data_IF_044610101235
#
_entry.id   IF_044610101235
#
_cell.length_a   1.000
_cell.length_b   1.000
_cell.length_c   1.000
_cell.angle_alpha   90.00
_cell.angle_beta   90.00
_cell.angle_gamma   90.00
#
_symmetry.space_group_name_H-M   'P 1'
#
loop_
_entity.id
_entity.type
_entity.pdbx_description
1 polymer ?
#
# COMPACT_ATOMS: atom_id res chain seq x y z
N UNK A 1 8.27 15.22 -11.23
CA UNK A 1 7.18 15.73 -11.19
C UNK A 1 6.98 16.64 -10.71
N UNK A 2 6.26 17.89 -11.64
CA UNK A 2 5.98 18.99 -11.13
C UNK A 2 5.01 18.94 -10.74
N UNK A 3 3.79 18.36 -9.30
CA UNK A 3 3.22 18.67 -8.74
C UNK A 3 2.92 19.98 -8.60
N UNK A 4 1.64 20.54 -8.32
CA UNK A 4 1.11 21.54 -7.56
C UNK A 4 0.95 21.33 -6.48
N UNK A 5 2.18 21.53 -5.59
CA UNK A 5 2.17 21.37 -4.49
C UNK A 5 2.46 20.26 -3.62
N UNK A 6 3.43 20.10 -2.89
CA UNK A 6 3.29 19.92 -1.44
C UNK A 6 2.14 20.70 -0.76
N UNK A 7 1.21 20.02 -1.30
CA UNK A 7 0.04 20.54 -0.72
C UNK A 7 0.12 19.98 0.87
N UNK A 8 0.24 20.64 1.38
CA UNK A 8 0.02 20.49 3.49
C UNK A 8 -1.50 19.44 3.20
N UNK A 9 -1.80 18.65 3.73
CA UNK A 9 -2.72 18.10 4.01
C UNK A 9 -3.70 19.39 4.93
N UNK A 10 -5.01 19.87 4.26
CA UNK A 10 -5.19 20.68 5.00
C UNK A 10 -7.04 20.37 5.45
N UNK A 11 -7.47 19.96 6.20
CA UNK A 11 -8.41 19.19 6.67
C UNK A 11 -8.80 17.96 6.27
N UNK A 12 -10.01 17.67 5.79
CA UNK A 12 -10.22 16.06 5.80
C UNK A 12 -10.41 15.54 4.25
N UNK A 13 -10.27 16.54 2.97
CA UNK A 13 -9.61 16.75 1.90
C UNK A 13 -9.06 17.36 0.97
N UNK A 14 -7.89 16.98 -0.19
CA UNK A 14 -7.17 18.00 -0.38
C UNK A 14 -7.04 16.96 -2.11
N UNK A 15 -6.66 17.81 -2.93
CA UNK A 15 -6.55 17.36 -4.44
C UNK A 15 -5.02 17.78 -4.64
N UNK A 16 -4.16 16.78 -5.22
CA UNK A 16 -2.85 16.88 -5.58
C UNK A 16 -3.10 16.69 -7.17
N UNK A 17 -2.57 17.46 -8.13
CA UNK A 17 -2.80 17.45 -9.38
C UNK A 17 -1.30 17.53 -10.03
N UNK A 18 -0.80 16.67 -10.81
CA UNK A 18 0.29 16.77 -11.36
C UNK A 18 0.12 16.64 -13.00
N UNK A 19 1.17 16.64 -14.07
CA UNK A 19 1.13 16.33 -15.61
C UNK A 19 0.12 15.30 -15.86
N UNK A 20 0.60 13.64 -15.11
CA UNK A 20 0.39 12.78 -15.28
C UNK A 20 -0.90 12.12 -15.05
N UNK A 21 -1.36 12.33 -13.40
CA UNK A 21 -2.67 12.08 -12.87
C UNK A 21 -2.85 13.05 -11.71
N UNK A 22 -4.57 13.06 -11.54
CA UNK A 22 -4.66 13.95 -10.76
C UNK A 22 -4.86 12.73 -9.39
N UNK A 23 -4.91 13.20 -8.82
CA UNK A 23 -4.98 12.30 -6.88
C UNK A 23 -6.00 13.17 -6.32
N UNK A 24 -6.87 12.91 -4.87
CA UNK A 24 -7.63 12.92 -4.66
C UNK A 24 -8.11 12.41 -3.42
N UNK A 25 -6.95 13.19 -2.37
CA UNK A 25 -7.51 12.07 -0.88
C UNK A 25 -8.16 12.60 0.04
N UNK A 26 -8.65 11.83 0.71
CA UNK A 26 -10.17 12.44 1.90
C UNK A 26 -9.65 11.40 3.26
N UNK A 27 -9.40 11.97 4.33
CA UNK A 27 -9.62 11.19 5.56
C UNK A 27 -10.46 11.46 6.89
N UNK A 28 -10.57 10.54 7.47
CA UNK A 28 -11.53 10.60 8.61
C UNK A 28 -10.81 10.16 10.24
N UNK A 29 -10.97 10.01 11.40
CA UNK A 29 -10.70 9.29 12.41
C UNK A 29 -10.27 7.57 12.18
N UNK A 30 -10.90 7.21 11.67
CA UNK A 30 -10.66 5.48 11.29
C UNK A 30 -10.15 5.35 9.56
N UNK A 31 -9.96 6.49 8.67
CA UNK A 31 -9.79 5.86 7.67
C UNK A 31 -9.26 7.18 6.29
N UNK A 32 -8.23 6.64 5.45
CA UNK A 32 -7.27 7.72 4.60
C UNK A 32 -8.07 6.64 3.06
N UNK A 33 -8.38 7.78 2.23
CA UNK A 33 -8.65 7.12 0.93
C UNK A 33 -7.97 8.09 0.01
N UNK A 34 -7.41 7.81 -1.12
CA UNK A 34 -6.66 8.02 -2.37
C UNK A 34 -6.88 7.46 -2.89
N UNK A 35 -7.40 8.74 -4.37
CA UNK A 35 -8.05 7.86 -5.54
C UNK A 35 -6.97 8.58 -6.87
N UNK A 36 -7.01 8.04 -7.81
CA UNK A 36 -6.77 8.46 -8.85
C UNK A 36 -7.68 8.11 -10.33
N UNK A 37 -7.47 8.26 -11.27
CA UNK A 37 -8.00 7.89 -12.73
C UNK A 37 -8.52 6.94 -12.82
N UNK A 38 -7.60 5.83 -12.52
CA UNK A 38 -7.63 4.59 -12.62
C UNK A 38 -7.56 3.56 -11.30
N UNK A 39 -7.22 4.24 -9.96
CA UNK A 39 -6.71 3.22 -9.01
C UNK A 39 -7.60 3.98 -7.74
N UNK A 40 -8.13 3.58 -6.87
CA UNK A 40 -8.68 4.03 -5.52
C UNK A 40 -7.79 3.03 -4.59
N UNK A 41 -7.32 3.63 -3.43
CA UNK A 41 -6.81 2.94 -1.98
C UNK A 41 -7.67 3.89 -1.09
N UNK A 42 -8.13 2.54 -0.27
CA UNK A 42 -8.62 3.30 0.91
C UNK A 42 -7.87 2.27 1.98
N UNK A 43 -7.49 3.00 3.68
CA UNK A 43 -7.16 2.60 4.34
C UNK A 43 -7.54 2.59 5.64
N UNK A 44 -7.90 1.67 6.16
CA UNK A 44 -8.52 1.76 7.32
C UNK A 44 -8.63 0.85 8.72
N UNK A 45 -8.51 1.60 9.53
CA UNK A 45 -8.20 0.93 11.45
C UNK A 45 -9.41 -0.01 11.52
N UNK A 46 -9.82 -1.21 11.01
CA UNK A 46 -10.55 -1.83 11.05
C UNK A 46 -10.83 -2.65 12.90
N UNK A 47 -9.44 -2.83 13.31
CA UNK A 47 -9.53 -2.30 15.19
C UNK A 47 -8.34 -1.97 15.43
N UNK A 48 -8.15 -2.16 16.66
CA UNK A 48 -7.15 -1.77 17.61
C UNK A 48 -6.02 -2.37 17.39
N UNK A 49 -6.01 -3.41 16.34
CA UNK A 49 -4.38 -4.37 15.82
C UNK A 49 -4.51 -5.09 14.63
N UNK A 50 -5.56 -4.06 13.81
CA UNK A 50 -5.95 -4.17 12.62
C UNK A 50 -6.04 -3.01 11.59
N UNK A 51 -5.21 -2.85 10.52
CA UNK A 51 -5.61 -2.25 9.66
C UNK A 51 -6.11 -2.91 8.43
N UNK A 52 -6.88 -2.30 7.58
CA UNK A 52 -6.98 -3.17 6.02
C UNK A 52 -7.21 -1.94 5.08
N UNK A 53 -6.49 -2.32 4.29
CA UNK A 53 -6.03 -1.77 2.73
C UNK A 53 -7.08 -2.49 1.73
N UNK A 54 -7.31 -1.69 0.90
CA UNK A 54 -8.39 -1.80 -0.22
C UNK A 54 -7.88 -1.19 -1.13
N UNK A 55 -7.85 -1.68 -2.15
CA UNK A 55 -7.19 -1.30 -4.20
C UNK A 55 -8.07 -1.56 -4.51
N UNK A 56 -8.87 -0.64 -5.49
CA UNK A 56 -9.45 -0.83 -6.79
C UNK A 56 -8.88 0.04 -8.07
N UNK A 57 -8.87 -1.40 -8.95
CA UNK A 57 -7.85 -0.62 -10.35
C UNK A 57 -8.95 -0.96 -11.56
N UNK A 58 -9.27 0.37 -11.86
CA UNK A 58 -10.34 0.00 -13.26
C UNK A 58 -9.30 0.24 -14.68
N UNK A 59 -8.89 -0.29 -15.47
CA UNK A 59 -8.21 0.33 -16.34
C UNK A 59 -8.78 -0.30 -17.57
N UNK A 60 -8.74 1.05 -18.96
CA UNK A 60 -9.26 0.48 -20.68
C UNK A 60 -8.98 -0.80 -21.23
N UNK A 61 -7.78 -1.35 -20.72
CA UNK A 61 -7.15 -2.45 -20.96
C UNK A 61 -6.40 -3.30 -20.20
N UNK A 62 -6.13 -4.50 -19.81
CA UNK A 62 -5.52 -5.56 -19.45
C UNK A 62 -4.23 -5.02 -19.31
N UNK A 63 -3.69 -4.42 -18.28
CA UNK A 63 -2.19 -4.62 -17.95
C UNK A 63 -1.43 -5.23 -16.31
N UNK A 64 -0.34 -5.15 -16.81
CA UNK A 64 0.29 -6.01 -15.66
C UNK A 64 0.45 -4.48 -14.16
N UNK A 65 0.02 -4.97 -13.00
CA UNK A 65 0.29 -4.38 -12.41
C UNK A 65 1.08 -4.53 -11.25
N UNK A 66 1.56 -3.59 -10.27
CA UNK A 66 2.03 -3.92 -9.56
C UNK A 66 2.08 -2.85 -8.13
N UNK A 67 1.83 -3.30 -7.38
CA UNK A 67 1.44 -3.17 -5.69
C UNK A 67 2.91 -3.03 -4.80
N UNK A 68 3.54 -1.56 -4.38
CA UNK A 68 4.73 -1.83 -3.65
C UNK A 68 4.23 -1.27 -2.03
N UNK A 69 4.79 -2.11 -1.40
CA UNK A 69 4.88 -1.58 0.30
C UNK A 69 6.67 -1.79 0.62
N UNK A 70 6.89 -0.58 0.79
CA UNK A 70 8.09 -0.24 1.54
C UNK A 70 8.56 -0.66 2.88
N UNK A 71 8.99 -1.50 3.68
CA UNK A 71 9.01 -1.67 4.59
C UNK A 71 10.47 -1.60 5.18
N UNK A 72 10.22 -0.88 6.70
CA UNK A 72 11.29 -0.52 7.70
C UNK A 72 12.82 -1.58 7.49
N UNK A 73 13.50 -0.80 7.17
CA UNK A 73 15.01 -1.87 7.71
C UNK A 73 15.30 -2.54 8.27
N UNK A 74 14.92 -3.18 9.67
CA UNK A 74 14.44 -3.59 10.84
C UNK A 74 13.32 -4.84 10.47
N UNK A 75 12.95 -4.52 9.50
CA UNK A 75 11.54 -5.89 9.45
C UNK A 75 12.42 -6.89 8.81
N UNK A 76 11.91 -8.22 9.51
CA UNK A 76 12.27 -9.53 8.94
C UNK A 76 10.77 -9.94 8.12
N UNK A 77 11.21 -10.63 6.82
CA UNK A 77 9.71 -11.35 6.10
C UNK A 77 9.95 -12.44 5.73
N UNK A 78 8.83 -13.22 6.22
CA UNK A 78 8.36 -14.40 5.79
C UNK A 78 7.24 -14.79 4.77
N UNK A 79 7.85 -15.00 3.46
CA UNK A 79 6.43 -15.23 2.95
C UNK A 79 5.91 -16.63 2.78
N UNK A 80 5.05 -17.16 3.60
CA UNK A 80 4.12 -18.20 3.48
C UNK A 80 3.29 -18.32 1.66
N UNK A 81 2.44 -19.71 2.40
CA UNK A 81 1.80 -19.66 0.80
C UNK A 81 0.40 -18.92 0.89
N UNK A 82 -0.30 -18.60 2.38
CA UNK A 82 -1.42 -17.64 2.32
C UNK A 82 -1.31 -16.57 3.50
N UNK A 83 0.17 -16.50 3.36
CA UNK A 83 0.28 -15.16 4.15
C UNK A 83 1.21 -14.94 4.20
N UNK A 84 2.09 -13.69 4.48
CA UNK A 84 3.10 -12.98 5.15
C UNK A 84 3.42 -12.70 6.18
N UNK A 85 4.87 -12.85 7.04
CA UNK A 85 4.73 -12.82 8.16
C UNK A 85 5.99 -11.41 8.34
N UNK A 86 5.71 -10.57 9.02
CA UNK A 86 6.22 -8.93 8.97
C UNK A 86 7.25 -9.12 10.36
N UNK A 87 8.43 -9.11 10.70
CA UNK A 87 9.03 -9.28 12.25
C UNK A 87 9.87 -8.14 12.63
N UNK A 88 9.44 -7.37 13.73
CA UNK A 88 10.99 -6.48 14.05
C UNK A 88 10.99 -6.60 16.05
N UNK A 89 11.75 -7.51 15.96
CA UNK A 89 11.98 -8.04 17.39
C UNK A 89 10.71 -8.59 18.41
N UNK A 90 10.00 -8.68 19.30
CA UNK A 90 9.19 -9.19 19.47
C UNK A 90 7.94 -8.87 18.68
N UNK A 91 7.68 -7.69 18.16
CA UNK A 91 6.20 -7.18 17.48
C UNK A 91 6.60 -8.44 16.28
N UNK A 92 4.72 -9.19 15.99
CA UNK A 92 4.78 -9.62 14.61
C UNK A 92 3.58 -8.98 13.88
N UNK A 93 3.53 -8.71 12.83
CA UNK A 93 2.62 -8.41 11.54
C UNK A 93 2.05 -9.61 10.97
N UNK A 94 0.88 -9.74 10.87
CA UNK A 94 0.36 -10.85 9.90
C UNK A 94 -0.10 -10.34 8.58
N UNK A 95 0.26 -10.34 7.15
CA UNK A 95 -0.36 -9.91 6.13
C UNK A 95 -0.87 -10.73 5.69
N UNK A 96 -2.32 -10.60 5.76
CA UNK A 96 -3.27 -12.18 4.18
C UNK A 96 -4.46 -11.10 3.63
N UNK A 97 -4.74 -11.56 2.29
CA UNK A 97 -4.82 -11.10 1.46
C UNK A 97 -6.34 -11.79 0.77
N UNK A 98 -7.11 -10.64 -0.13
CA UNK A 98 -8.10 -11.13 -0.88
C UNK A 98 -8.27 -10.42 -2.33
N UNK A 99 -7.91 -11.13 -3.14
CA UNK A 99 -7.82 -10.80 -4.77
C UNK A 99 -9.10 -11.67 -5.41
N UNK A 100 -9.54 -10.66 -6.59
CA UNK A 100 -10.46 -11.09 -7.40
C UNK A 100 -9.74 -11.86 -8.74
N UNK A 101 -8.40 -11.80 -8.73
CA UNK A 101 -7.64 -12.54 -9.54
C UNK A 101 -6.05 -12.70 -8.93
N UNK A 102 -5.27 -14.09 -9.85
CA UNK A 102 -4.81 -14.89 -9.69
C UNK A 102 -3.15 -13.31 -8.74
N UNK A 103 -2.73 -13.55 -7.99
CA UNK A 103 -1.59 -12.44 -7.70
C UNK A 103 -0.63 -13.44 -7.05
N UNK A 104 0.31 -12.71 -6.74
CA UNK A 104 2.23 -13.18 -6.70
C UNK A 104 2.77 -12.25 -6.12
N UNK A 105 3.71 -12.65 -4.92
CA UNK A 105 4.27 -12.00 -4.34
C UNK A 105 5.84 -12.12 -4.18
N UNK A 106 6.17 -11.26 -3.96
CA UNK A 106 8.07 -11.26 -4.58
C UNK A 106 8.53 -9.95 -3.17
N UNK A 107 9.67 -10.34 -3.17
CA UNK A 107 10.62 -9.75 -2.16
C UNK A 107 11.72 -9.08 -2.77
N UNK A 108 12.12 -7.94 -2.78
CA UNK A 108 13.76 -7.23 -3.27
C UNK A 108 14.14 -6.15 -2.09
N UNK A 109 15.28 -5.67 -2.87
CA UNK A 109 16.15 -4.79 -2.25
C UNK A 109 15.47 -3.83 -2.40
N UNK A 110 15.34 -2.88 -1.64
CA UNK A 110 14.98 -0.98 -2.25
C UNK A 110 15.54 -0.23 -1.39
N UNK A 111 15.50 0.98 -1.19
CA UNK A 111 16.09 2.06 0.16
C UNK A 111 14.40 2.30 0.54
N UNK A 112 15.17 3.17 1.55
CA UNK A 112 13.81 3.47 2.50
C UNK A 112 14.59 5.27 3.25
N UNK A 113 13.57 6.37 3.42
CA UNK A 113 14.54 7.33 4.02
C UNK A 113 13.71 7.95 5.74
N UNK A 114 14.45 7.97 6.52
CA UNK A 114 14.31 7.84 7.85
C UNK A 114 15.39 8.46 8.76
N UNK A 115 14.69 9.33 9.39
CA UNK A 115 15.26 10.45 9.98
C UNK A 115 16.65 11.02 9.19
N UNK A 116 16.24 11.59 7.96
CA UNK A 116 16.92 12.36 6.85
C UNK A 116 18.30 11.67 6.74
N UNK A 117 18.22 9.94 6.22
CA UNK A 117 18.47 8.93 6.34
C UNK A 117 18.32 8.13 4.88
N UNK A 118 18.86 8.11 3.41
CA UNK A 118 18.24 6.48 3.25
C UNK A 118 19.01 5.03 3.64
N UNK A 119 18.21 4.42 4.09
CA UNK A 119 18.88 3.29 4.38
C UNK A 119 18.70 2.19 3.11
N UNK A 120 19.17 1.28 3.05
CA UNK A 120 18.86 -0.04 2.98
C UNK A 120 17.87 -0.87 3.43
N UNK A 121 16.57 -1.40 2.86
CA UNK A 121 15.31 -2.08 2.70
C UNK A 121 14.65 -3.46 2.01
N UNK A 122 13.86 -3.57 2.10
CA UNK A 122 13.05 -4.69 1.58
C UNK A 122 12.16 -3.70 1.08
N UNK A 123 11.49 -4.31 -0.05
CA UNK A 123 10.02 -4.01 -1.06
C UNK A 123 9.47 -5.25 -0.81
N UNK A 124 8.12 -5.63 -0.47
CA UNK A 124 7.21 -6.26 -0.65
C UNK A 124 6.52 -6.31 -2.26
N UNK A 125 6.33 -6.64 -3.18
CA UNK A 125 5.89 -6.31 -4.26
C UNK A 125 4.58 -7.57 -4.05
N UNK A 126 3.23 -7.03 -4.86
CA UNK A 126 1.99 -7.77 -5.44
C UNK A 126 2.04 -7.54 -6.46
N UNK A 127 2.24 -8.63 -7.34
CA UNK A 127 1.49 -8.59 -8.89
C UNK A 127 0.62 -9.19 -9.38
N UNK A 128 -0.46 -8.58 -10.52
CA UNK A 128 -1.53 -9.11 -10.91
C UNK A 128 -1.22 -8.76 -12.60
N UNK A 129 -2.27 -9.20 -13.37
CA UNK A 129 -2.53 -9.03 -14.48
C UNK A 129 -4.28 -8.95 -15.01
N UNK A 130 -4.55 -7.19 -15.16
CA UNK A 130 -5.77 -7.41 -15.08
C UNK A 130 -6.69 -5.71 -15.60
N UNK A 131 -7.56 -5.83 -16.41
CA UNK A 131 -8.17 -4.29 -16.52
C UNK A 131 -9.15 -3.77 -15.61
N UNK A 132 -9.53 -4.64 -14.60
CA UNK A 132 -10.27 -4.48 -13.39
C UNK A 132 -10.12 -5.73 -12.06
N UNK A 133 -9.26 -4.80 -11.26
CA UNK A 133 -9.00 -5.35 -10.54
C UNK A 133 -9.05 -4.72 -8.59
N UNK A 134 -9.43 -5.99 -7.93
CA UNK A 134 -9.92 -5.66 -6.23
C UNK A 134 -8.94 -6.81 -5.77
N UNK A 135 -7.75 -6.00 -4.42
CA UNK A 135 -7.01 -6.45 -3.83
C UNK A 135 -7.78 -5.77 -2.61
N UNK A 136 -7.98 -6.40 -1.15
CA UNK A 136 -7.50 -6.28 0.17
C UNK A 136 -6.80 -6.89 1.21
N UNK A 137 -5.83 -6.10 1.78
CA UNK A 137 -4.86 -6.48 2.30
C UNK A 137 -5.07 -6.53 4.14
N UNK A 138 -4.85 -7.33 4.44
CA UNK A 138 -5.28 -7.15 6.20
C UNK A 138 -4.17 -7.17 6.99
N UNK A 139 -3.84 -6.42 7.42
CA UNK A 139 -2.46 -6.03 8.64
C UNK A 139 -2.66 -6.56 9.76
N UNK A 140 -2.52 -7.05 10.22
CA UNK A 140 -2.61 -7.57 11.67
C UNK A 140 -1.74 -8.08 12.69
N UNK A 141 -1.18 -6.94 13.94
CA UNK A 141 -0.51 -7.06 14.62
C UNK A 141 -0.49 -8.02 15.64
N UNK A 142 0.11 -9.05 16.32
CA UNK A 142 0.00 -10.05 16.77
C UNK A 142 0.98 -9.44 17.95
N UNK A 143 0.53 -9.75 19.08
CA UNK A 143 1.26 -9.85 20.74
C UNK A 143 2.11 -10.73 21.21
#
# INVERSE_FOLDING_TARGET
MNGKGDAELKGRYEWIETQDYHMKSAWSDTSIECASHFWQRRLTVAASNEVVITDQVQLPESASLEFLFILHPAVEVSLEEERIVLTNGKTQVVLRWEADKPVSWKLSAGKCFIADRTLASRRLHLSANAASFSLRTFWHLEN
#
